data_IF_842422461660
#
_entry.id   IF_842422461660
#
_cell.length_a   1.000
_cell.length_b   1.000
_cell.length_c   1.000
_cell.angle_alpha   90.00
_cell.angle_beta   90.00
_cell.angle_gamma   90.00
#
_symmetry.space_group_name_H-M   'P 1'
#
loop_
_entity.id
_entity.type
_entity.pdbx_description
1 polymer ?
#
# COMPACT_ATOMS: atom_id res chain seq x y z
N UNK A 1 -8.95 13.28 6.99
CA UNK A 1 -7.98 12.83 5.93
C UNK A 1 -7.66 11.09 5.65
N UNK A 2 -7.43 10.68 4.86
CA UNK A 2 -7.19 9.47 4.61
C UNK A 2 -6.26 8.57 4.07
N UNK A 3 -6.22 6.96 4.75
CA UNK A 3 -5.09 6.15 4.85
C UNK A 3 -5.65 5.11 3.47
N UNK A 4 -5.03 5.05 2.41
CA UNK A 4 -5.41 4.08 1.06
C UNK A 4 -4.65 2.97 1.07
N UNK A 5 -4.88 1.72 1.28
CA UNK A 5 -4.69 0.62 0.80
C UNK A 5 -4.59 0.21 -0.35
N UNK A 6 -3.53 0.08 -1.28
CA UNK A 6 -3.66 -0.76 -2.75
C UNK A 6 -2.82 -1.61 -3.25
N UNK A 7 -3.42 -2.93 -3.13
CA UNK A 7 -2.57 -3.97 -4.54
C UNK A 7 -1.91 -3.87 -5.35
N UNK A 8 -0.59 -4.02 -5.60
CA UNK A 8 0.37 -4.09 -6.34
C UNK A 8 -0.25 -5.57 -7.50
N UNK A 9 -0.46 -6.19 -7.04
CA UNK A 9 -0.92 -7.89 -7.66
C UNK A 9 0.38 -8.06 -7.52
N UNK A 10 0.39 -9.23 -8.70
CA UNK A 10 1.58 -10.50 -8.47
C UNK A 10 2.95 -10.27 -9.10
N UNK A 11 2.81 -9.32 -10.19
CA UNK A 11 3.89 -9.06 -11.21
C UNK A 11 4.47 -8.08 -10.86
N UNK A 12 5.20 -6.92 -11.87
CA UNK A 12 5.90 -5.97 -11.35
C UNK A 12 4.89 -4.74 -11.28
N UNK A 13 5.44 -3.15 -11.11
CA UNK A 13 4.74 -2.14 -10.95
C UNK A 13 3.78 -1.80 -12.19
N UNK A 14 3.51 -2.71 -13.14
CA UNK A 14 2.52 -3.10 -13.78
C UNK A 14 1.08 -3.38 -13.85
N UNK A 15 1.44 -3.93 -12.48
CA UNK A 15 -0.05 -4.91 -11.67
C UNK A 15 -0.46 -3.89 -10.95
N UNK A 16 -0.47 -2.60 -10.82
CA UNK A 16 -1.15 -1.57 -10.48
C UNK A 16 -2.36 -1.17 -10.78
N UNK A 17 -3.03 -1.37 -9.90
CA UNK A 17 -4.41 -1.02 -10.67
C UNK A 17 -4.29 0.36 -11.31
N UNK A 18 -5.16 0.88 -12.66
CA UNK A 18 -5.33 2.40 -12.42
C UNK A 18 -5.63 2.94 -11.37
N UNK A 19 -7.03 2.55 -10.99
CA UNK A 19 -7.48 3.34 -9.97
C UNK A 19 -6.52 3.38 -8.49
N UNK A 20 -5.78 3.00 -8.67
CA UNK A 20 -4.44 2.76 -7.45
C UNK A 20 -3.49 3.69 -7.63
N UNK A 21 -3.17 3.91 -9.02
CA UNK A 21 -2.01 4.55 -9.50
C UNK A 21 -2.80 6.24 -9.71
N UNK A 22 -4.03 6.19 -10.28
CA UNK A 22 -4.70 7.44 -9.87
C UNK A 22 -4.61 8.22 -8.54
N UNK A 23 -4.65 7.24 -7.22
CA UNK A 23 -5.06 7.63 -5.89
C UNK A 23 -3.40 7.61 -5.25
N UNK A 24 -2.17 7.28 -5.82
CA UNK A 24 -0.91 7.58 -5.41
C UNK A 24 -0.86 8.60 -5.90
N UNK A 25 -1.30 8.94 -7.65
CA UNK A 25 -0.67 10.74 -7.89
C UNK A 25 -1.64 11.44 -6.96
N UNK A 26 -2.36 11.43 -7.10
CA UNK A 26 -3.61 12.43 -5.71
C UNK A 26 -2.90 12.54 -4.52
N UNK A 27 -1.98 12.13 -3.95
CA UNK A 27 -2.21 11.17 -2.68
C UNK A 27 -0.74 12.46 -2.01
N UNK A 28 -0.73 12.87 -0.92
CA UNK A 28 0.37 13.48 -0.24
C UNK A 28 1.81 12.42 -0.24
N UNK A 29 1.52 11.29 0.52
CA UNK A 29 2.66 10.33 0.51
C UNK A 29 1.64 9.09 0.49
N UNK A 30 3.09 8.47 -0.53
CA UNK A 30 3.28 7.05 -0.70
C UNK A 30 4.10 6.16 -0.25
N UNK A 31 3.92 4.82 0.34
CA UNK A 31 4.74 4.07 0.86
C UNK A 31 4.25 3.23 0.02
N UNK A 32 5.43 2.12 0.36
CA UNK A 32 5.91 0.62 0.14
C UNK A 32 6.10 -0.40 1.07
N UNK A 33 5.28 -1.24 1.24
CA UNK A 33 6.09 -2.64 1.96
C UNK A 33 6.98 -3.33 0.96
N UNK A 34 7.55 -4.58 1.11
CA UNK A 34 8.20 -5.54 0.68
C UNK A 34 8.42 -6.81 1.42
N UNK A 35 8.16 -6.58 2.57
CA UNK A 35 8.57 -8.23 3.47
C UNK A 35 7.15 -8.86 3.88
N UNK A 36 5.59 -8.48 3.43
CA UNK A 36 4.76 -9.40 3.56
C UNK A 36 5.18 -10.47 1.91
N UNK A 37 5.17 -9.88 0.84
CA UNK A 37 5.63 -10.30 -0.20
C UNK A 37 7.09 -10.00 -0.99
N UNK A 38 7.52 -11.25 -1.89
CA UNK A 38 8.57 -10.25 -2.98
C UNK A 38 7.57 -10.34 -4.05
N UNK A 39 7.92 -9.03 -5.10
CA UNK A 39 7.65 -8.67 -6.03
C UNK A 39 8.89 -8.66 -6.94
N UNK A 40 9.63 -9.84 -7.68
CA UNK A 40 10.60 -10.05 -8.08
C UNK A 40 10.89 -9.14 -9.45
N UNK A 41 10.04 -8.71 -10.19
CA UNK A 41 10.41 -7.76 -11.55
C UNK A 41 10.31 -6.30 -10.80
N UNK A 42 10.20 -5.95 -9.34
CA UNK A 42 9.78 -4.72 -9.07
C UNK A 42 10.85 -3.68 -8.83
N UNK A 43 10.84 -2.87 -9.57
CA UNK A 43 11.81 -1.93 -9.94
C UNK A 43 11.08 -0.47 -9.11
N UNK A 44 11.79 -0.12 -8.26
CA UNK A 44 11.02 1.51 -7.54
C UNK A 44 11.69 2.29 -8.66
N UNK A 45 12.50 2.75 -9.29
CA UNK A 45 12.01 3.79 -9.99
C UNK A 45 11.44 4.26 -10.85
N UNK A 46 10.96 2.16 -11.70
CA UNK A 46 9.94 2.78 -12.47
C UNK A 46 8.38 3.38 -11.97
N UNK A 47 8.37 2.61 -10.69
CA UNK A 47 6.91 2.92 -9.78
C UNK A 47 7.10 4.30 -9.50
N UNK A 48 8.42 4.72 -8.94
CA UNK A 48 7.82 6.02 -8.42
C UNK A 48 8.10 7.02 -9.79
N UNK A 49 8.44 6.58 -10.87
CA UNK A 49 7.89 7.23 -12.10
C UNK A 49 6.63 7.20 -12.59
N UNK A 50 6.01 6.22 -12.63
CA UNK A 50 4.53 6.00 -12.60
C UNK A 50 3.77 6.99 -11.77
N UNK A 51 4.32 6.86 -10.29
CA UNK A 51 3.55 7.74 -9.14
C UNK A 51 3.68 9.12 -9.49
N UNK A 52 4.78 9.45 -9.90
CA UNK A 52 5.32 10.98 -10.35
C UNK A 52 5.73 11.52 -8.77
N UNK A 53 5.66 10.73 -7.89
CA UNK A 53 6.44 11.05 -6.61
C UNK A 53 7.18 10.13 -6.04
N UNK A 54 8.60 10.42 -4.79
CA UNK A 54 8.92 9.55 -4.19
C UNK A 54 8.40 8.47 -3.26
N UNK A 55 8.56 7.08 -3.16
CA UNK A 55 7.67 6.13 -2.59
C UNK A 55 9.03 5.06 -1.46
N UNK A 56 8.27 5.79 -0.40
CA UNK A 56 9.08 5.62 0.62
C UNK A 56 8.76 3.73 1.41
N UNK A 57 9.77 3.41 0.78
CA UNK A 57 9.80 1.56 1.42
C UNK A 57 9.91 1.76 2.65
N UNK A 58 9.06 0.57 3.68
CA UNK A 58 8.36 0.63 4.52
C UNK A 58 9.04 -0.41 5.30
N UNK A 59 9.52 -1.14 6.78
CA UNK A 59 9.78 -2.46 6.90
C UNK A 59 8.81 -3.25 8.14
N UNK A 60 8.76 -3.95 8.35
CA UNK A 60 7.74 -4.13 9.64
C UNK A 60 7.66 -3.43 10.52
N UNK A 61 8.70 -3.48 11.27
CA UNK A 61 8.33 -2.42 12.50
C UNK A 61 8.02 -0.92 12.27
N UNK A 62 7.77 -0.67 11.25
CA UNK A 62 7.24 0.66 10.81
C UNK A 62 5.97 0.50 10.79
N UNK A 63 5.06 -0.31 10.06
CA UNK A 63 3.96 -0.65 10.11
C UNK A 63 3.10 -1.82 11.11
N UNK A 64 3.39 -2.40 12.04
CA UNK A 64 3.48 -3.18 12.70
C UNK A 64 3.72 -2.58 14.31
N UNK A 65 5.01 -2.34 15.03
CA UNK A 65 5.48 -1.88 16.00
C UNK A 65 5.36 -0.52 16.16
N UNK A 66 5.70 0.48 15.33
CA UNK A 66 5.53 2.09 15.48
C UNK A 66 4.68 2.42 13.95
N UNK A 67 3.75 2.22 13.85
CA UNK A 67 2.51 3.03 12.70
C UNK A 67 2.96 4.49 12.52
N UNK A 68 3.11 5.28 14.09
CA UNK A 68 2.37 6.56 14.61
C UNK A 68 2.68 7.58 13.37
N UNK A 69 4.37 7.05 12.30
CA UNK A 69 4.57 8.04 11.18
C UNK A 69 3.16 8.21 10.49
N UNK A 70 2.90 7.27 9.75
CA UNK A 70 1.68 6.83 8.76
C UNK A 70 0.67 7.30 9.06
N UNK A 71 0.03 6.81 10.75
CA UNK A 71 -1.25 7.04 11.15
C UNK A 71 -1.27 9.00 11.21
N UNK A 72 -0.17 9.43 11.97
CA UNK A 72 -0.20 11.24 11.99
C UNK A 72 0.06 11.62 10.38
N UNK A 73 0.54 11.55 9.55
CA UNK A 73 0.56 11.44 8.16
C UNK A 73 -1.08 11.66 7.61
N UNK A 74 -1.78 10.61 7.88
CA UNK A 74 -3.19 10.06 7.26
C UNK A 74 -4.21 10.68 7.79
N UNK A 75 -3.65 11.53 8.80
CA UNK A 75 -4.67 12.35 9.89
C UNK A 75 -4.18 14.11 9.35
N UNK A 76 -3.13 13.90 8.36
CA UNK A 76 -2.59 15.64 8.06
C UNK A 76 -3.19 15.61 6.07
N UNK A 77 -3.34 14.10 5.73
CA UNK A 77 -3.29 14.46 4.36
C UNK A 77 -3.82 13.05 3.71
N UNK A 78 -3.54 12.71 2.62
CA UNK A 78 -3.94 11.80 1.59
C UNK A 78 -2.79 10.77 1.57
N UNK A 79 -2.97 9.18 2.38
CA UNK A 79 -1.78 8.41 2.41
C UNK A 79 -2.33 7.48 1.54
N UNK A 80 -1.24 6.63 0.56
CA UNK A 80 -1.09 5.58 -0.12
C UNK A 80 -0.05 4.53 0.51
N UNK A 81 -0.72 3.23 0.88
CA UNK A 81 0.66 2.39 0.92
C UNK A 81 0.36 1.23 0.05
N UNK A 82 1.36 0.96 -0.97
CA UNK A 82 1.17 0.45 -1.70
C UNK A 82 1.73 -1.23 -1.10
N UNK A 83 1.22 -2.60 -1.44
CA UNK A 83 0.92 -3.75 -1.29
C UNK A 83 1.24 -4.59 -2.33
N UNK A 84 2.20 -5.47 -2.14
CA UNK A 84 2.15 -6.89 -3.07
C UNK A 84 1.19 -7.34 -2.68
N UNK A 85 0.86 -8.18 -4.10
CA UNK A 85 -0.41 -8.83 -4.29
C UNK A 85 -1.87 -7.80 -3.80
N UNK A 86 -2.53 -8.62 -2.73
CA UNK A 86 -3.87 -8.25 -2.65
C UNK A 86 -3.78 -7.42 -1.28
N UNK A 87 -4.03 -6.15 -1.19
CA UNK A 87 -3.50 -5.21 0.43
C UNK A 87 -4.14 -6.12 1.60
N UNK A 88 -5.12 -6.81 1.78
CA UNK A 88 -6.18 -7.38 2.73
C UNK A 88 -5.96 -8.64 3.04
N UNK A 89 -5.17 -9.55 2.09
CA UNK A 89 -4.88 -10.94 2.20
C UNK A 89 -4.29 -10.75 3.62
N UNK A 90 -2.91 -10.45 4.23
CA UNK A 90 -2.07 -10.09 4.88
C UNK A 90 -2.43 -9.41 6.14
N UNK A 91 -2.77 -10.05 7.64
CA UNK A 91 -3.39 -9.78 8.45
C UNK A 91 -2.69 -8.12 9.05
N UNK A 92 -1.87 -8.09 8.76
CA UNK A 92 -0.82 -6.79 9.24
C UNK A 92 -1.66 -5.55 8.56
N UNK A 93 -1.68 -5.66 7.64
CA UNK A 93 -2.91 -4.38 6.81
C UNK A 93 -4.14 -4.21 6.99
N UNK A 94 -4.77 -5.14 7.91
CA UNK A 94 -5.69 -5.51 8.92
C UNK A 94 -5.69 -4.80 9.85
N UNK A 95 -4.90 -4.99 10.59
CA UNK A 95 -4.50 -4.43 12.23
C UNK A 95 -4.42 -2.92 11.85
N UNK A 96 -3.25 -2.29 10.63
CA UNK A 96 -2.97 -0.94 10.49
C UNK A 96 -4.13 0.08 9.90
N UNK A 97 -5.17 -0.99 9.81
CA UNK A 97 -6.56 -0.39 9.50
C UNK A 97 -7.53 0.01 10.20
N UNK A 98 -7.89 -1.00 10.97
CA UNK A 98 -8.53 -0.88 12.03
C UNK A 98 -7.54 0.01 13.43
N UNK A 99 -6.22 0.19 13.35
CA UNK A 99 -5.83 1.40 13.89
C UNK A 99 -6.33 2.77 13.39
N UNK A 100 -6.34 2.69 12.23
CA UNK A 100 -6.61 3.99 11.97
C UNK A 100 -8.03 4.17 12.06
N UNK A 101 -9.06 3.33 11.84
CA UNK A 101 -10.42 3.60 12.16
C UNK A 101 -11.04 4.23 13.42
N UNK A 102 -9.88 3.50 14.43
CA UNK A 102 -9.95 3.66 15.88
C UNK A 102 -9.59 5.11 15.97
N UNK A 103 -8.89 5.81 15.42
CA UNK A 103 -8.43 7.17 15.35
C UNK A 103 -9.09 7.87 14.63
N UNK A 104 -10.00 7.48 14.25
CA UNK A 104 -11.13 8.52 13.26
C UNK A 104 -10.25 8.67 11.73
N UNK A 105 -9.64 7.88 11.54
CA UNK A 105 -9.27 7.97 10.27
C UNK A 105 -9.95 7.29 8.87
N UNK A 106 -10.67 8.31 8.02
CA UNK A 106 -11.00 7.08 6.88
C UNK A 106 -10.03 6.55 6.16
N UNK A 107 -10.25 5.37 6.00
CA UNK A 107 -9.76 4.32 5.23
C UNK A 107 -10.23 3.55 3.60
N UNK A 108 -9.59 3.36 2.89
CA UNK A 108 -10.45 2.94 1.33
C UNK A 108 -8.94 1.59 0.93
N UNK A 109 -9.92 0.97 0.45
CA UNK A 109 -9.09 -0.32 -0.06
C UNK A 109 -9.39 -0.23 -1.05
N UNK A 110 -8.02 -0.60 -2.44
CA UNK A 110 -8.22 -0.96 -3.50
C UNK A 110 -7.39 -2.26 -4.03
N UNK A 111 -8.57 -3.22 -4.39
CA UNK A 111 -7.81 -4.76 -4.36
C UNK A 111 -7.35 -4.74 -5.69
N UNK A 112 -6.29 -5.42 -5.69
CA UNK A 112 -5.59 -6.64 -6.62
C UNK A 112 -5.52 -8.07 -7.21
N UNK A 113 -4.87 -8.49 -7.67
CA UNK A 113 -4.47 -10.11 -7.65
C UNK A 113 -3.60 -10.62 -6.68
N UNK A 114 -4.43 -12.19 -6.69
CA UNK A 114 -3.43 -12.45 -5.02
C UNK A 114 -2.71 -14.04 -5.29
N UNK A 115 -1.78 -14.29 -4.80
CA UNK A 115 -1.24 -15.58 -5.10
C UNK A 115 -2.26 -16.85 -4.89
N UNK A 116 -3.38 -16.52 -3.75
CA UNK A 116 -4.07 -17.71 -3.48
C UNK A 116 -5.53 -17.74 -4.63
N UNK A 117 -5.42 -16.70 -5.12
CA UNK A 117 -6.64 -16.65 -6.63
C UNK A 117 -6.15 -17.43 -7.88
N UNK A 118 -4.44 -17.12 -7.91
CA UNK A 118 -3.80 -17.88 -8.87
C UNK A 118 -2.96 -19.00 -8.95
N UNK A 119 -2.83 -19.17 -8.26
CA UNK A 119 -1.82 -20.53 -7.98
C UNK A 119 -3.22 -21.69 -7.81
N UNK A 120 -4.18 -21.70 -7.77
CA UNK A 120 -4.93 -23.03 -7.05
C UNK A 120 -5.23 -23.04 -8.69
N UNK A 121 -4.88 -22.00 -10.18
CA UNK A 121 -5.61 -21.91 -11.10
C UNK A 121 -5.27 -22.66 -12.27
#
# INVERSE_FOLDING_TARGET
MMLIFVGLGLCSHKGLPLRGLELARDSDWVYMEHYTSLLPELDLRELEGWVGKPVKVVDRQTLEENPEEILERARKGKVVLLVPGDSMVATTHVDLRLRAEKRGIPTLVVPSSSILSAAPA
#
